data_IF_986715366786
#
_entry.id   IF_986715366786
#
_cell.length_a   1.000
_cell.length_b   1.000
_cell.length_c   1.000
_cell.angle_alpha   90.00
_cell.angle_beta   90.00
_cell.angle_gamma   90.00
#
_symmetry.space_group_name_H-M   'P 1'
#
loop_
_entity.id
_entity.type
_entity.pdbx_description
1 polymer ?
#
# COMPACT_ATOMS: atom_id res chain seq x y z
N UNK A 1 47.59 -15.11 -19.76
CA UNK A 1 46.33 -14.12 -20.27
C UNK A 1 45.15 -14.42 -19.37
N UNK A 2 44.94 -13.75 -18.05
CA UNK A 2 44.76 -13.95 -17.29
C UNK A 2 42.63 -13.49 -17.56
N UNK A 3 41.45 -14.10 -17.36
CA UNK A 3 40.12 -13.85 -17.65
C UNK A 3 39.65 -12.98 -16.62
N UNK A 4 39.77 -11.29 -17.73
CA UNK A 4 38.89 -10.40 -16.42
C UNK A 4 37.51 -11.04 -15.77
N UNK A 5 37.09 -10.89 -14.37
CA UNK A 5 36.29 -11.39 -14.02
C UNK A 5 35.22 -11.15 -14.37
N UNK A 6 34.42 -11.52 -14.99
CA UNK A 6 32.70 -11.22 -15.34
C UNK A 6 31.85 -10.36 -14.76
N UNK A 7 31.78 -9.02 -15.17
CA UNK A 7 31.05 -7.76 -14.45
C UNK A 7 29.52 -8.73 -13.44
N UNK A 8 29.39 -8.69 -12.63
CA UNK A 8 28.27 -8.60 -11.85
C UNK A 8 26.93 -8.91 -12.54
N UNK A 9 26.09 -9.81 -12.23
CA UNK A 9 24.75 -9.17 -12.91
C UNK A 9 24.07 -8.80 -12.70
N UNK A 10 23.85 -7.83 -13.50
CA UNK A 10 22.73 -6.47 -13.45
C UNK A 10 21.94 -6.74 -13.07
N UNK A 11 21.53 -6.26 -11.27
CA UNK A 11 20.71 -6.74 -10.33
C UNK A 11 18.90 -6.26 -11.23
N UNK A 12 18.60 -7.47 -11.70
CA UNK A 12 16.99 -7.12 -12.37
C UNK A 12 16.40 -6.17 -10.77
N UNK A 13 15.59 -5.04 -11.87
CA UNK A 13 15.05 -4.18 -10.69
C UNK A 13 14.06 -4.93 -9.64
N UNK A 14 13.31 -5.79 -10.65
CA UNK A 14 12.47 -7.10 -9.71
C UNK A 14 12.66 -8.29 -10.42
N UNK A 15 12.79 -9.43 -9.31
CA UNK A 15 12.70 -10.78 -9.25
C UNK A 15 11.46 -11.43 -8.97
N UNK A 16 10.84 -10.90 -10.74
CA UNK A 16 9.75 -11.83 -11.04
C UNK A 16 9.35 -12.98 -11.70
N UNK A 17 8.60 -13.99 -11.05
CA UNK A 17 8.58 -15.14 -11.60
C UNK A 17 8.29 -15.46 -12.53
N UNK A 18 8.91 -16.32 -13.40
CA UNK A 18 8.15 -16.38 -15.32
C UNK A 18 7.15 -17.00 -15.11
N UNK A 19 6.07 -17.43 -16.59
CA UNK A 19 5.14 -18.55 -16.44
C UNK A 19 3.93 -18.19 -16.29
N UNK A 20 2.87 -18.87 -16.23
CA UNK A 20 0.92 -18.48 -16.36
C UNK A 20 1.10 -18.47 -14.74
N UNK A 21 1.40 -19.69 -14.32
CA UNK A 21 1.26 -19.55 -12.68
C UNK A 21 1.35 -18.84 -11.81
N UNK A 22 2.13 -17.73 -12.34
CA UNK A 22 2.97 -16.49 -11.48
C UNK A 22 2.04 -15.11 -12.16
N UNK A 23 1.34 -15.60 -11.79
CA UNK A 23 0.23 -13.80 -12.04
C UNK A 23 -1.41 -14.74 -12.34
N UNK A 24 -1.63 -13.20 -11.57
CA UNK A 24 -3.29 -13.27 -11.75
C UNK A 24 -3.87 -12.52 -12.41
N UNK A 25 -4.86 -12.39 -12.97
CA UNK A 25 -6.00 -11.71 -13.75
C UNK A 25 -7.24 -11.50 -13.15
N UNK A 26 -7.88 -10.48 -12.80
CA UNK A 26 -8.92 -10.00 -12.48
C UNK A 26 -9.90 -9.19 -12.82
N UNK A 27 -10.66 -9.19 -13.59
CA UNK A 27 -11.61 -8.46 -14.06
C UNK A 27 -12.71 -7.92 -13.04
N UNK A 28 -12.90 -6.95 -12.63
CA UNK A 28 -13.78 -6.26 -11.77
C UNK A 28 -14.69 -5.47 -12.47
N UNK A 29 -15.80 -5.40 -12.03
CA UNK A 29 -17.05 -4.57 -12.13
C UNK A 29 -17.57 -4.30 -10.93
N UNK A 30 -17.83 -3.00 -10.46
CA UNK A 30 -18.32 -2.12 -9.74
C UNK A 30 -19.32 -1.52 -9.97
N UNK A 31 -20.56 -2.00 -9.23
CA UNK A 31 -22.08 -1.54 -10.18
C UNK A 31 -22.64 -0.13 -9.85
N UNK A 32 -21.59 0.81 -8.65
CA UNK A 32 -21.92 2.18 -8.05
C UNK A 32 -22.22 1.85 -6.83
N UNK A 33 -22.85 2.93 -6.65
CA UNK A 33 -23.84 2.85 -5.03
C UNK A 33 -22.59 2.86 -3.80
N UNK A 34 -21.29 3.32 -3.73
CA UNK A 34 -20.71 3.48 -2.60
C UNK A 34 -19.94 2.07 -2.69
N UNK A 35 -19.23 1.34 -3.88
CA UNK A 35 -18.73 0.36 -3.84
C UNK A 35 -17.32 0.70 -3.69
N UNK A 36 -16.50 0.11 -2.36
CA UNK A 36 -14.91 0.72 -2.64
C UNK A 36 -14.50 -0.71 -1.83
N UNK A 37 -12.76 0.20 -1.95
CA UNK A 37 -11.52 -1.16 -0.76
C UNK A 37 -11.33 -0.71 -0.11
N UNK A 38 -11.14 -1.29 1.42
CA UNK A 38 -10.60 -0.75 2.46
C UNK A 38 -9.15 -0.55 2.72
N UNK A 39 -8.55 -0.08 2.92
CA UNK A 39 -7.39 0.54 2.90
C UNK A 39 -6.67 -1.03 3.33
N UNK A 40 -5.26 -0.92 2.37
CA UNK A 40 -4.93 -2.58 2.28
C UNK A 40 -3.20 -2.20 1.68
N UNK A 41 -2.58 -3.64 1.81
CA UNK A 41 -1.46 -3.69 1.04
C UNK A 41 -1.75 -5.12 -0.05
N UNK A 42 -1.87 -4.93 -1.33
CA UNK A 42 -2.11 -6.22 -2.23
C UNK A 42 -0.87 -7.48 -1.63
N UNK A 43 -0.04 -7.35 -1.39
CA UNK A 43 1.03 -7.98 -0.59
C UNK A 43 0.89 -7.72 0.80
N UNK A 44 -0.25 -8.32 2.06
CA UNK A 44 0.36 -8.02 3.29
C UNK A 44 1.44 -8.72 3.71
N UNK A 45 1.99 -9.48 3.65
CA UNK A 45 2.81 -10.51 3.59
C UNK A 45 2.79 -12.25 3.22
N UNK A 46 3.53 -13.21 3.73
CA UNK A 46 3.19 -14.43 3.57
C UNK A 46 1.68 -14.84 4.04
N UNK A 47 1.10 -15.88 3.27
CA UNK A 47 1.66 -16.43 1.82
C UNK A 47 1.74 -15.92 0.67
N UNK A 48 1.50 -14.44 0.34
CA UNK A 48 1.61 -13.94 -1.20
C UNK A 48 2.70 -13.64 -1.51
N UNK A 49 2.64 -14.03 -2.94
CA UNK A 49 3.82 -13.68 -3.55
C UNK A 49 3.81 -12.56 -4.65
N UNK A 50 2.41 -11.94 -4.45
CA UNK A 50 2.75 -10.70 -5.42
C UNK A 50 3.33 -9.64 -4.94
N UNK A 51 4.40 -8.93 -6.40
CA UNK A 51 5.92 -8.07 -6.28
C UNK A 51 4.94 -7.06 -6.76
N UNK A 52 4.22 -7.20 -8.02
CA UNK A 52 3.71 -6.01 -8.70
C UNK A 52 2.27 -5.93 -8.71
N UNK A 53 1.25 -4.86 -8.74
CA UNK A 53 -0.10 -4.49 -9.45
C UNK A 53 -0.28 -3.60 -10.43
N UNK A 54 -0.94 -4.19 -11.15
CA UNK A 54 -1.08 -3.57 -12.89
C UNK A 54 -2.32 -3.48 -12.69
N UNK A 55 -3.18 -1.95 -12.89
CA UNK A 55 -4.84 -1.81 -12.84
C UNK A 55 -5.27 -1.30 -14.03
N UNK A 56 -5.46 -1.96 -15.15
CA UNK A 56 -6.21 -1.16 -15.93
C UNK A 56 -7.49 -0.35 -16.20
N UNK A 57 -7.88 0.88 -16.33
CA UNK A 57 -9.08 1.40 -16.09
C UNK A 57 -10.01 1.22 -17.28
N UNK A 58 -11.18 1.07 -16.92
CA UNK A 58 -11.96 1.04 -18.64
C UNK A 58 -13.18 1.76 -18.10
N UNK A 59 -13.22 3.15 -18.13
CA UNK A 59 -14.31 3.91 -17.45
C UNK A 59 -14.12 5.16 -18.56
N UNK A 60 -15.04 5.13 -20.03
CA UNK A 60 -14.86 6.23 -20.58
C UNK A 60 -15.49 7.45 -20.45
N UNK A 61 -16.60 7.03 -19.91
CA UNK A 61 -17.28 8.19 -19.42
C UNK A 61 -17.06 9.08 -17.84
N UNK A 62 -15.87 8.69 -17.00
CA UNK A 62 -15.70 8.94 -15.81
C UNK A 62 -15.57 10.66 -15.85
N UNK A 63 -16.03 11.32 -14.81
CA UNK A 63 -15.73 12.74 -15.06
C UNK A 63 -15.54 12.93 -13.43
N UNK A 64 -14.95 13.79 -13.00
CA UNK A 64 -14.55 14.56 -11.68
C UNK A 64 -15.73 14.70 -10.62
N UNK A 65 -15.83 14.16 -9.68
CA UNK A 65 -16.98 13.86 -8.82
C UNK A 65 -17.43 12.41 -8.75
N UNK A 66 -16.93 11.24 -9.69
CA UNK A 66 -17.98 9.92 -9.71
C UNK A 66 -17.60 9.54 -8.61
N UNK A 67 -16.23 9.64 -8.44
CA UNK A 67 -15.99 9.01 -7.29
C UNK A 67 -15.04 7.55 -7.64
N UNK A 68 -14.72 6.79 -7.14
CA UNK A 68 -13.89 5.09 -7.60
C UNK A 68 -12.29 5.24 -7.92
N UNK A 69 -12.09 6.83 -6.61
CA UNK A 69 -10.34 7.03 -7.76
C UNK A 69 -9.55 5.84 -6.38
N UNK A 70 -8.56 5.75 -7.05
CA UNK A 70 -7.64 4.79 -6.00
C UNK A 70 -6.45 5.76 -5.45
N UNK A 71 -6.51 5.60 -4.15
CA UNK A 71 -6.04 6.34 -3.09
C UNK A 71 -4.63 5.54 -2.92
N UNK A 72 -3.32 6.36 -2.67
CA UNK A 72 -2.28 5.28 -2.71
C UNK A 72 -1.85 6.09 -1.31
N UNK A 73 -0.91 5.66 -0.41
CA UNK A 73 -0.69 6.25 0.88
C UNK A 73 0.55 6.11 0.94
N UNK A 74 1.54 6.46 -0.25
CA UNK A 74 2.68 6.20 0.37
C UNK A 74 3.64 6.41 1.57
N UNK A 75 4.05 5.61 2.25
CA UNK A 75 4.51 5.57 3.55
C UNK A 75 5.32 7.23 4.01
N UNK A 76 4.94 7.87 4.99
CA UNK A 76 5.11 9.05 5.40
C UNK A 76 5.16 10.37 4.56
N UNK A 77 4.59 9.90 3.09
CA UNK A 77 4.71 11.19 2.19
C UNK A 77 2.67 11.38 1.61
N UNK A 78 2.78 12.68 0.92
CA UNK A 78 1.76 13.14 0.87
C UNK A 78 1.12 12.15 -0.05
N UNK A 79 -0.19 11.79 0.28
CA UNK A 79 -1.20 10.35 -0.40
C UNK A 79 -1.22 11.20 -2.11
N UNK A 80 -1.49 10.08 -3.24
CA UNK A 80 -1.72 10.58 -4.28
C UNK A 80 -2.83 10.32 -4.59
N UNK A 81 -4.04 10.68 -5.35
CA UNK A 81 -4.79 10.36 -6.33
C UNK A 81 -5.40 10.15 -7.83
N UNK A 82 -5.98 8.55 -8.05
CA UNK A 82 -5.94 8.31 -9.24
C UNK A 82 -7.26 8.31 -9.76
N UNK A 83 -7.76 9.19 -10.43
CA UNK A 83 -8.42 8.88 -10.99
C UNK A 83 -8.52 7.72 -12.47
N UNK A 84 -9.41 7.10 -12.11
CA UNK A 84 -10.13 6.04 -12.73
C UNK A 84 -10.55 5.81 -14.51
N UNK A 85 -10.03 6.90 -15.09
CA UNK A 85 -10.21 7.07 -16.45
C UNK A 85 -9.72 6.17 -17.30
N UNK A 86 -10.29 6.04 -18.35
CA UNK A 86 -10.48 5.04 -19.88
C UNK A 86 -8.70 4.77 -19.87
N UNK A 87 -8.23 3.76 -20.13
CA UNK A 87 -7.22 3.42 -20.47
C UNK A 87 -5.93 3.61 -19.65
N UNK A 88 -6.14 4.08 -18.71
CA UNK A 88 -5.13 4.73 -17.66
C UNK A 88 -4.88 2.89 -16.98
N UNK A 89 -3.55 3.01 -16.88
CA UNK A 89 -2.90 2.03 -16.30
C UNK A 89 -2.15 2.67 -15.28
N UNK A 90 -1.93 1.85 -14.11
CA UNK A 90 -0.92 2.24 -12.74
C UNK A 90 -0.49 0.60 -12.06
N UNK A 91 0.44 1.45 -11.89
CA UNK A 91 1.37 0.27 -11.72
C UNK A 91 2.44 0.41 -10.31
N UNK A 92 2.66 -0.56 -9.65
CA UNK A 92 2.79 -0.41 -8.27
C UNK A 92 3.21 -1.15 -7.45
N UNK A 93 4.16 -1.09 -6.62
CA UNK A 93 4.53 -2.03 -5.86
C UNK A 93 3.13 -2.81 -4.81
N UNK A 94 3.38 -4.19 -4.38
CA UNK A 94 2.38 -4.83 -3.88
C UNK A 94 2.46 -5.14 -1.84
N UNK A 95 3.71 -4.82 -1.96
CA UNK A 95 3.81 -4.88 -0.78
C UNK A 95 4.81 -3.55 -0.37
N UNK A 96 4.56 -2.51 -0.44
CA UNK A 96 5.22 -1.48 -0.34
C UNK A 96 3.67 -0.41 -0.41
N UNK A 97 2.57 -0.36 -1.21
CA UNK A 97 2.17 0.69 -1.54
C UNK A 97 0.73 0.40 -0.70
N UNK A 98 0.55 1.02 0.72
CA UNK A 98 -0.58 1.16 1.15
C UNK A 98 -1.43 1.48 0.24
N UNK A 99 -3.14 1.55 0.03
CA UNK A 99 -4.11 1.93 -1.03
C UNK A 99 -5.37 1.44 -0.62
N UNK A 100 -5.92 2.30 -0.72
CA UNK A 100 -7.63 1.89 -1.32
C UNK A 100 -8.50 2.23 -2.20
N UNK A 101 -9.68 1.80 -2.69
CA UNK A 101 -10.39 2.72 -3.38
C UNK A 101 -11.41 3.61 -2.86
N UNK A 102 -11.63 4.43 -3.45
CA UNK A 102 -12.46 5.36 -2.42
C UNK A 102 -14.31 4.73 -3.43
N UNK A 103 -15.27 5.51 -2.98
CA UNK A 103 -16.59 5.22 -2.85
C UNK A 103 -16.79 6.03 -4.62
N UNK A 104 -17.57 4.66 -5.41
CA UNK A 104 -17.56 4.99 -6.57
C UNK A 104 -19.64 5.53 -6.87
N UNK A 105 -19.77 6.28 -7.20
CA UNK A 105 -21.17 6.34 -7.26
C UNK A 105 -21.88 5.88 -8.44
N UNK A 106 -20.70 5.99 -9.99
CA UNK A 106 -21.09 5.34 -11.00
C UNK A 106 -20.46 3.47 -11.07
N UNK A 107 -20.23 3.13 -11.79
CA UNK A 107 -20.18 2.03 -12.65
C UNK A 107 -18.61 2.10 -13.02
N UNK A 108 -17.79 1.06 -12.58
CA UNK A 108 -16.13 1.22 -12.33
C UNK A 108 -15.92 -0.19 -12.81
N UNK A 109 -15.28 -0.15 -13.66
CA UNK A 109 -14.53 -1.10 -14.85
C UNK A 109 -12.87 -1.26 -14.18
N UNK A 110 -12.22 -2.73 -13.60
CA UNK A 110 -10.86 -1.96 -13.83
C UNK A 110 -10.00 -3.60 -13.98
N UNK A 111 -9.35 -4.07 -14.92
CA UNK A 111 -8.53 -5.18 -15.07
C UNK A 111 -7.42 -4.99 -13.78
N UNK A 112 -7.11 -5.89 -13.10
CA UNK A 112 -6.22 -6.25 -12.30
C UNK A 112 -5.18 -7.05 -12.43
N UNK A 113 -4.06 -6.58 -13.02
CA UNK A 113 -2.71 -7.78 -12.83
C UNK A 113 -2.01 -7.84 -11.86
N UNK A 114 -2.06 -8.99 -11.08
CA UNK A 114 -0.75 -9.70 -9.94
C UNK A 114 0.37 -10.02 -11.08
N UNK A 115 1.53 -9.85 -10.79
CA UNK A 115 2.89 -10.35 -11.01
C UNK A 115 3.69 -10.69 -9.67
N UNK A 116 3.54 -12.16 -9.88
CA UNK A 116 4.38 -12.78 -8.77
C UNK A 116 6.16 -12.37 -8.64
N UNK A 117 6.43 -12.68 -7.23
CA UNK A 117 7.71 -12.44 -7.66
C UNK A 117 8.36 -12.78 -6.29
N UNK A 118 9.97 -12.71 -6.21
CA UNK A 118 10.89 -13.08 -5.06
C UNK A 118 10.74 -11.71 -3.96
N UNK A 119 9.90 -12.05 -3.17
CA UNK A 119 9.46 -10.96 -2.02
C UNK A 119 9.00 -11.83 -0.55
N UNK A 120 8.86 -10.79 0.05
CA UNK A 120 8.71 -11.25 1.82
C UNK A 120 10.13 -11.88 2.57
N UNK A 121 11.22 -11.44 1.75
CA UNK A 121 12.60 -12.11 2.51
C UNK A 121 12.02 -11.84 4.17
N UNK A 122 13.14 -12.29 4.60
CA UNK A 122 13.66 -12.11 6.15
C UNK A 122 13.82 -10.55 6.54
N UNK A 123 14.04 -10.13 5.74
CA UNK A 123 14.52 -8.30 5.64
C UNK A 123 13.32 -7.49 6.03
N UNK A 124 12.05 -8.35 4.68
CA UNK A 124 10.84 -7.43 4.64
C UNK A 124 9.86 -7.79 5.23
N UNK A 125 9.64 -8.99 6.12
CA UNK A 125 9.10 -9.23 6.84
C UNK A 125 9.05 -9.07 8.37
N UNK A 126 10.49 -8.68 8.61
CA UNK A 126 10.67 -8.02 10.02
C UNK A 126 11.01 -6.68 10.12
N UNK A 127 10.84 -5.94 11.21
CA UNK A 127 11.07 -4.78 11.54
C UNK A 127 12.49 -4.49 12.13
N UNK A 128 13.46 -4.57 11.36
CA UNK A 128 14.86 -4.56 11.91
C UNK A 128 15.26 -3.02 11.70
N UNK A 129 15.41 -2.20 12.85
CA UNK A 129 15.53 -0.90 12.63
C UNK A 129 17.12 -0.43 13.66
N UNK A 130 17.41 0.65 13.56
CA UNK A 130 18.82 0.31 14.17
C UNK A 130 18.76 1.21 15.68
N UNK A 131 19.29 0.69 16.92
CA UNK A 131 19.01 0.93 18.12
C UNK A 131 19.20 2.72 18.32
N UNK A 132 19.26 3.63 16.97
CA UNK A 132 19.04 4.98 16.84
C UNK A 132 17.64 5.33 16.22
N UNK A 133 16.97 4.31 15.93
CA UNK A 133 15.52 4.81 14.56
C UNK A 133 14.84 5.70 15.79
N UNK A 134 15.25 5.95 16.86
CA UNK A 134 14.00 7.38 17.55
C UNK A 134 14.87 8.55 18.15
N UNK A 135 16.34 8.09 17.47
CA UNK A 135 17.08 9.89 17.52
C UNK A 135 16.95 10.37 16.18
N UNK A 136 16.66 9.70 15.51
CA UNK A 136 16.53 10.67 13.66
C UNK A 136 15.51 9.87 13.13
N UNK A 137 14.15 10.48 13.12
CA UNK A 137 12.56 10.13 12.78
C UNK A 137 13.07 10.26 11.98
N UNK A 138 13.59 11.04 10.90
CA UNK A 138 13.41 11.76 9.59
C UNK A 138 13.73 10.77 8.89
N UNK A 139 15.20 10.09 8.99
CA UNK A 139 15.94 9.07 8.30
C UNK A 139 15.18 7.56 8.44
N UNK A 140 14.96 7.62 9.54
CA UNK A 140 13.73 5.86 9.94
C UNK A 140 12.55 5.96 9.18
N UNK A 141 11.54 7.38 8.64
CA UNK A 141 11.01 7.61 7.61
C UNK A 141 11.06 7.26 6.56
N UNK A 142 12.65 8.17 6.06
CA UNK A 142 12.55 7.41 4.59
C UNK A 142 13.23 6.10 4.19
N UNK A 143 13.85 5.43 5.34
CA UNK A 143 14.15 3.81 5.47
C UNK A 143 13.06 3.05 5.39
N UNK A 144 12.46 3.44 5.73
CA UNK A 144 10.65 2.35 5.90
C UNK A 144 9.81 2.63 4.77
N UNK A 145 10.01 4.04 4.05
CA UNK A 145 9.24 4.31 3.00
C UNK A 145 9.87 3.20 1.75
N UNK A 146 10.69 3.03 1.88
CA UNK A 146 11.34 2.25 0.97
C UNK A 146 11.75 0.66 1.27
N UNK A 147 10.92 0.26 2.13
CA UNK A 147 10.75 -0.76 2.67
C UNK A 147 9.47 -1.85 2.90
N UNK A 148 9.01 -2.83 2.44
CA UNK A 148 8.13 -3.72 2.70
C UNK A 148 7.94 -3.96 4.21
N UNK A 149 8.74 -3.81 4.78
CA UNK A 149 8.59 -4.09 6.43
C UNK A 149 7.85 -2.42 6.94
N UNK A 150 7.81 -1.31 6.94
CA UNK A 150 6.42 -0.26 6.60
C UNK A 150 5.09 -1.26 7.26
N UNK A 151 4.87 -2.29 6.85
CA UNK A 151 3.28 -2.97 7.05
C UNK A 151 3.27 -3.31 8.43
N UNK A 152 4.01 -3.86 8.91
CA UNK A 152 4.02 -3.74 10.36
C UNK A 152 3.75 -2.65 11.04
N UNK A 153 3.96 -1.59 10.89
CA UNK A 153 3.51 -0.09 11.14
C UNK A 153 2.53 0.30 10.85
N UNK A 154 2.12 0.22 9.67
CA UNK A 154 0.97 1.35 8.94
C UNK A 154 -0.20 1.43 9.07
N UNK A 155 -0.63 -0.03 9.84
CA UNK A 155 -2.18 0.68 10.59
C UNK A 155 -2.09 1.27 11.85
N UNK A 156 -0.73 0.79 12.97
CA UNK A 156 -0.65 2.09 13.69
C UNK A 156 -0.61 3.43 13.44
N UNK A 157 0.58 3.91 12.36
CA UNK A 157 0.55 5.04 11.50
C UNK A 157 -0.77 5.75 10.67
N UNK A 158 -1.38 5.12 10.52
CA UNK A 158 -2.71 5.47 10.29
C UNK A 158 -3.86 5.08 10.59
N UNK A 159 -3.92 4.78 11.59
CA UNK A 159 -5.18 4.61 12.46
C UNK A 159 -6.47 5.05 11.84
N UNK A 160 -6.33 6.33 11.83
CA UNK A 160 -7.93 7.09 11.59
C UNK A 160 -8.07 7.22 10.09
N UNK A 161 -6.87 6.74 9.22
CA UNK A 161 -7.32 6.39 7.36
C UNK A 161 -8.15 4.75 7.51
N UNK A 162 -7.44 3.61 7.76
CA UNK A 162 -8.24 2.50 8.00
C UNK A 162 -9.15 2.67 8.59
N UNK A 163 -9.58 2.73 9.84
CA UNK A 163 -11.41 2.75 10.64
C UNK A 163 -11.70 3.95 10.01
N UNK A 164 -11.84 5.17 9.00
CA UNK A 164 -12.95 5.58 8.15
C UNK A 164 -12.74 4.62 6.74
N UNK A 165 -11.67 4.64 6.58
CA UNK A 165 -11.99 3.12 4.96
C UNK A 165 -12.42 1.99 5.40
N UNK A 166 -12.66 1.39 6.58
CA UNK A 166 -14.06 0.44 7.36
C UNK A 166 -15.18 0.58 7.05
N UNK A 167 -15.48 1.79 7.71
CA UNK A 167 -16.74 2.41 7.91
C UNK A 167 -17.41 2.83 6.41
N UNK A 168 -16.59 3.31 5.68
CA UNK A 168 -16.80 4.04 4.22
C UNK A 168 -17.28 2.58 3.10
N UNK A 169 -16.57 1.63 3.60
CA UNK A 169 -16.81 0.38 2.71
C UNK A 169 -17.68 -0.47 3.00
N UNK A 170 -17.79 -0.76 4.96
CA UNK A 170 -18.60 -2.04 5.31
C UNK A 170 -19.63 -1.33 6.17
N UNK A 171 -19.67 -0.33 6.42
CA UNK A 171 -20.53 0.35 7.09
C UNK A 171 -21.97 0.42 6.51
N UNK A 172 -22.88 -0.26 7.51
CA UNK A 172 -24.18 -0.99 7.87
C UNK A 172 -24.36 -2.54 6.73
N UNK A 173 -22.87 -3.20 6.78
CA UNK A 173 -22.75 -4.42 6.44
C UNK A 173 -22.85 -5.14 7.33
N UNK A 174 -22.49 -6.90 7.24
CA UNK A 174 -22.52 -7.92 7.85
C UNK A 174 -20.96 -7.84 8.41
N UNK A 175 -20.63 -7.73 9.23
CA UNK A 175 -18.74 -8.27 9.44
C UNK A 175 -18.42 -6.58 9.50
N UNK A 176 -18.75 -5.61 9.48
CA UNK A 176 -18.43 -4.45 9.79
C UNK A 176 -17.93 -4.40 11.48
N UNK A 177 -18.56 -4.58 12.33
CA UNK A 177 -17.91 -4.52 13.72
C UNK A 177 -16.94 -5.49 13.86
N UNK A 178 -16.67 -6.48 13.40
CA UNK A 178 -15.77 -7.57 13.60
C UNK A 178 -14.32 -7.10 12.60
N UNK A 179 -14.84 -6.21 11.67
CA UNK A 179 -13.37 -5.70 10.94
C UNK A 179 -13.26 -5.06 12.14
N UNK A 180 -13.77 -3.71 12.38
CA UNK A 180 -13.59 -2.45 13.44
C UNK A 180 -12.42 -3.35 14.82
N UNK A 181 -13.35 -4.07 15.43
CA UNK A 181 -12.84 -4.59 16.54
C UNK A 181 -11.37 -5.93 16.04
N UNK A 182 -11.61 -6.08 15.07
CA UNK A 182 -9.92 -6.61 14.74
C UNK A 182 -8.74 -5.62 14.46
N UNK A 183 -9.09 -4.31 13.81
CA UNK A 183 -8.59 -3.20 13.74
C UNK A 183 -8.17 -2.72 15.21
N UNK A 184 -8.94 -2.17 16.05
CA UNK A 184 -8.47 -1.92 17.32
C UNK A 184 -7.52 -2.81 18.06
N UNK A 185 -8.14 -4.53 18.30
CA UNK A 185 -7.51 -5.24 18.80
C UNK A 185 -5.58 -5.33 18.29
N UNK A 186 -5.74 -5.07 17.05
CA UNK A 186 -3.99 -5.29 16.48
C UNK A 186 -3.48 -3.49 16.73
N UNK A 187 -3.99 -2.51 17.11
CA UNK A 187 -3.96 -1.20 17.88
C UNK A 187 -3.54 -1.83 19.35
N UNK A 188 -4.19 -1.95 19.70
CA UNK A 188 -3.81 -2.91 21.84
C UNK A 188 -2.71 -3.49 21.25
N UNK A 189 -2.43 -4.84 20.57
CA UNK A 189 -1.31 -5.43 20.72
C UNK A 189 -0.10 -4.58 20.41
N UNK A 190 -0.15 -3.40 19.43
CA UNK A 190 0.92 -2.84 19.12
C UNK A 190 1.20 -1.58 19.62
N UNK A 191 0.28 -1.18 21.07
CA UNK A 191 0.84 -0.11 21.91
C UNK A 191 0.99 -0.92 23.47
N UNK A 192 0.74 -2.11 23.54
CA UNK A 192 1.22 -3.08 24.40
C UNK A 192 2.91 -3.19 24.50
N UNK A 193 3.38 -2.54 23.36
CA UNK A 193 5.11 -3.02 23.14
C UNK A 193 5.46 -1.36 23.54
N UNK A 194 6.05 -1.10 24.39
CA UNK A 194 7.12 0.25 24.59
C UNK A 194 7.58 1.01 23.80
N UNK A 195 8.36 0.02 23.31
CA UNK A 195 9.02 0.59 22.12
C UNK A 195 8.67 0.58 20.85
N UNK A 196 7.69 0.04 20.45
CA UNK A 196 7.17 0.34 19.41
C UNK A 196 5.82 1.17 19.44
N UNK A 197 5.40 1.66 20.05
CA UNK A 197 4.67 2.70 20.38
C UNK A 197 5.25 3.68 20.55
N UNK A 198 6.62 3.69 21.03
CA UNK A 198 7.57 5.44 21.15
C UNK A 198 7.89 5.45 19.94
N UNK A 199 7.72 4.66 19.09
CA UNK A 199 8.26 4.90 17.50
C UNK A 199 7.57 5.36 16.68
N UNK A 200 6.17 4.41 16.62
CA UNK A 200 4.63 4.86 16.18
C UNK A 200 4.42 6.21 16.44
N UNK A 201 4.46 6.77 17.66
CA UNK A 201 4.20 8.33 18.23
C UNK A 201 5.11 9.13 17.34
N UNK A 202 6.29 8.65 17.57
CA UNK A 202 7.28 9.88 16.78
C UNK A 202 7.21 9.95 15.15
N UNK A 203 6.80 8.33 14.25
CA UNK A 203 6.76 8.63 13.01
C UNK A 203 5.07 9.16 12.73
N UNK A 204 3.77 9.69 13.36
CA UNK A 204 2.74 10.36 13.82
C UNK A 204 2.90 11.68 13.69
N UNK A 205 3.75 11.66 14.77
CA UNK A 205 4.10 13.46 14.83
C UNK A 205 4.58 13.76 13.47
N UNK A 206 5.65 12.98 13.27
CA UNK A 206 6.41 13.43 11.67
C UNK A 206 5.41 13.59 10.80
N UNK A 207 4.48 12.47 10.35
CA UNK A 207 2.95 12.43 9.83
C UNK A 207 2.63 13.57 9.99
N UNK A 208 2.45 14.18 10.60
CA UNK A 208 1.88 15.62 10.95
C UNK A 208 2.31 16.67 10.38
N UNK A 209 3.43 17.16 10.52
CA UNK A 209 4.43 17.73 10.63
C UNK A 209 4.79 17.98 8.93
N UNK A 210 4.59 16.68 8.29
CA UNK A 210 4.87 17.11 6.71
C UNK A 210 3.11 16.96 5.92
N UNK A 211 2.16 16.95 6.81
CA UNK A 211 1.27 17.24 6.32
C UNK A 211 0.83 18.02 5.09
N UNK A 212 1.12 19.57 5.16
CA UNK A 212 1.02 20.19 4.64
C UNK A 212 1.86 20.55 3.44
N UNK A 213 3.04 19.48 3.52
CA UNK A 213 4.16 20.15 2.09
C UNK A 213 3.34 19.14 1.05
N UNK A 214 3.32 19.86 -0.02
CA UNK A 214 2.76 20.01 -1.73
C UNK A 214 3.16 18.59 -2.15
N UNK A 215 2.59 17.65 -2.48
CA UNK A 215 3.28 15.90 -3.27
C UNK A 215 4.61 16.25 -4.23
N UNK A 216 5.56 15.79 -4.06
CA UNK A 216 6.83 16.05 -4.90
C UNK A 216 6.06 14.96 -6.19
N UNK A 217 5.20 15.29 -6.81
CA UNK A 217 4.73 14.19 -8.31
C UNK A 217 5.92 14.57 -9.29
N UNK A 218 6.86 13.50 -9.64
CA UNK A 218 7.29 13.61 -11.21
C UNK A 218 6.16 12.12 -11.64
N UNK A 219 5.50 12.85 -12.48
CA UNK A 219 4.46 11.84 -13.34
C UNK A 219 5.10 11.96 -14.85
N UNK A 220 5.84 11.48 -14.80
CA UNK A 220 6.20 10.91 -16.05
C UNK A 220 5.58 9.96 -17.07
#
# INVERSE_FOLDING_TARGET
MDPRPSAPPKRRPFDLYTGDRSRTVKIQHNAGRGGCFPLHYDNPGPPSSRALTCILYLNPDWSEGDGGELQLIPFLRAPVRVNPRHGRLVVFLSDHVLHKVLPSEVERFCLTIWLDGSVNSPRDTRLNLPPTALKDIKKTADALHGSASQRALSRAVYPDEYEKSLLDCMGGVDGCAEMLESHAAHLRALSGNKPLKMLVDALRKRKAETADAEPEMVVE
#
